data_IF_168216538917
#
_entry.id   IF_168216538917
#
_cell.length_a   1.000
_cell.length_b   1.000
_cell.length_c   1.000
_cell.angle_alpha   90.00
_cell.angle_beta   90.00
_cell.angle_gamma   90.00
#
_symmetry.space_group_name_H-M   'P 1'
#
loop_
_entity.id
_entity.type
_entity.pdbx_description
1 polymer ?
#
# COMPACT_ATOMS: atom_id res chain seq x y z
N UNK A 1 3.85 -15.46 -2.68
CA UNK A 1 5.02 -16.20 -1.84
C UNK A 1 5.92 -16.80 -2.13
N UNK A 2 5.25 -18.07 -3.12
CA UNK A 2 5.58 -19.02 -3.97
C UNK A 2 6.90 -18.08 -4.91
N UNK A 3 6.21 -17.49 -5.66
CA UNK A 3 7.29 -16.58 -7.06
C UNK A 3 8.39 -16.08 -6.13
N UNK A 4 8.05 -15.32 -4.81
CA UNK A 4 9.13 -14.45 -4.59
C UNK A 4 10.41 -15.59 -3.24
N UNK A 5 9.52 -16.69 -3.14
CA UNK A 5 10.54 -17.60 -2.18
C UNK A 5 11.17 -18.36 -3.00
N UNK A 6 10.90 -18.78 -4.10
CA UNK A 6 11.08 -19.72 -5.48
C UNK A 6 10.57 -21.01 -5.08
N UNK A 7 9.68 -21.42 -3.65
CA UNK A 7 9.35 -22.93 -3.14
C UNK A 7 7.86 -23.22 -3.90
N UNK A 8 7.87 -23.89 -4.62
CA UNK A 8 6.49 -24.47 -4.84
C UNK A 8 5.25 -24.89 -4.15
N UNK A 9 5.25 -23.79 -3.10
CA UNK A 9 4.20 -24.21 -2.11
C UNK A 9 2.95 -25.09 -2.53
N UNK A 10 2.26 -24.85 -3.28
CA UNK A 10 1.38 -25.91 -3.99
C UNK A 10 1.45 -27.30 -3.98
N UNK A 11 2.56 -27.44 -4.96
CA UNK A 11 3.07 -28.70 -4.69
C UNK A 11 3.74 -29.81 -3.84
N UNK A 12 4.54 -28.74 -2.92
CA UNK A 12 4.94 -29.44 -1.94
C UNK A 12 4.09 -29.97 -0.72
N UNK A 13 2.69 -28.72 -0.64
CA UNK A 13 1.12 -29.13 0.25
C UNK A 13 0.58 -30.37 -0.45
N UNK A 14 0.66 -30.05 -2.07
CA UNK A 14 0.08 -31.71 -2.52
C UNK A 14 0.52 -32.92 -2.25
N UNK A 15 1.92 -33.22 -2.33
CA UNK A 15 2.45 -34.02 -1.94
C UNK A 15 2.88 -35.00 -0.19
N UNK A 16 2.84 -33.93 0.51
CA UNK A 16 2.27 -33.52 1.94
C UNK A 16 0.97 -34.48 2.33
N UNK A 17 -0.24 -33.93 1.33
CA UNK A 17 -1.30 -34.85 1.31
C UNK A 17 -1.10 -36.35 1.02
N UNK A 18 -0.36 -36.32 0.29
CA UNK A 18 -0.41 -38.05 -0.33
C UNK A 18 0.78 -39.12 -0.10
N UNK A 19 0.97 -38.28 1.39
CA UNK A 19 2.07 -38.87 1.95
C UNK A 19 3.13 -38.80 2.12
N UNK A 20 3.88 -37.96 1.01
CA UNK A 20 5.40 -37.41 1.38
C UNK A 20 5.41 -36.44 2.16
N UNK A 21 6.14 -37.01 3.23
CA UNK A 21 6.67 -35.66 4.40
C UNK A 21 7.12 -34.44 3.42
N UNK A 22 7.38 -33.74 4.33
CA UNK A 22 8.42 -32.16 3.95
C UNK A 22 9.77 -32.47 3.79
N UNK A 23 10.22 -33.48 4.64
CA UNK A 23 11.57 -33.75 5.32
C UNK A 23 11.96 -34.40 4.26
N UNK A 24 11.00 -35.38 3.67
CA UNK A 24 11.21 -36.63 2.12
C UNK A 24 11.53 -36.00 1.04
N UNK A 25 10.64 -34.62 1.10
CA UNK A 25 10.52 -33.51 -0.44
C UNK A 25 12.21 -32.38 -0.01
N UNK A 26 13.07 -32.73 1.18
CA UNK A 26 14.26 -31.68 1.29
C UNK A 26 13.72 -30.57 1.69
N UNK A 27 12.31 -30.11 2.79
CA UNK A 27 12.43 -28.99 3.25
C UNK A 27 11.71 -29.62 4.85
N UNK A 28 13.05 -28.02 5.56
CA UNK A 28 12.66 -28.32 7.35
C UNK A 28 11.75 -27.13 7.68
N UNK A 29 11.74 -27.15 8.75
CA UNK A 29 10.75 -26.25 9.64
C UNK A 29 11.02 -24.78 9.65
N UNK A 30 10.67 -23.94 10.14
CA UNK A 30 11.48 -22.44 10.09
C UNK A 30 11.05 -21.21 8.91
N UNK A 31 12.08 -20.77 8.77
CA UNK A 31 11.95 -19.54 7.87
C UNK A 31 13.14 -19.68 6.55
N UNK A 32 13.00 -19.89 5.42
CA UNK A 32 14.15 -19.63 4.42
C UNK A 32 15.19 -18.41 4.54
N UNK A 33 16.30 -18.34 4.60
CA UNK A 33 17.28 -17.76 4.03
C UNK A 33 16.60 -16.06 3.42
N UNK A 34 16.62 -15.23 4.13
CA UNK A 34 16.30 -13.92 3.15
C UNK A 34 17.09 -13.56 2.12
N UNK A 35 16.06 -13.69 1.10
CA UNK A 35 16.80 -13.08 0.11
C UNK A 35 16.71 -11.83 -0.09
N UNK A 36 17.74 -11.39 -0.36
CA UNK A 36 18.01 -9.84 -0.95
C UNK A 36 17.17 -8.59 -1.78
N UNK A 37 15.85 -9.50 -1.98
CA UNK A 37 14.82 -9.65 -2.74
C UNK A 37 13.31 -8.55 -1.69
N UNK A 38 13.22 -7.58 -2.04
CA UNK A 38 11.46 -7.31 -1.75
C UNK A 38 10.85 -6.97 -2.77
N UNK A 39 9.16 -7.58 -2.13
CA UNK A 39 8.27 -8.06 -3.05
C UNK A 39 7.30 -7.45 -2.28
N UNK A 40 6.37 -6.51 -2.92
CA UNK A 40 5.31 -5.72 -2.07
C UNK A 40 4.06 -6.13 -2.73
N UNK A 41 2.92 -6.77 -2.56
CA UNK A 41 1.70 -7.11 -2.99
C UNK A 41 0.80 -5.84 -2.48
N UNK A 42 0.28 -4.84 -3.61
CA UNK A 42 -1.14 -4.21 -3.91
C UNK A 42 -2.15 -4.64 -4.56
N UNK A 43 -3.13 -4.14 -3.60
CA UNK A 43 -4.74 -5.05 -4.39
C UNK A 43 -4.56 -3.96 -5.57
N UNK A 44 -5.94 -4.27 -6.40
CA UNK A 44 -6.74 -3.88 -7.13
C UNK A 44 -7.71 -3.63 -6.81
N UNK A 45 -8.71 -1.98 -7.45
CA UNK A 45 -9.63 -1.99 -6.85
C UNK A 45 -11.05 -1.64 -7.89
N UNK A 46 -12.07 -1.89 -8.39
CA UNK A 46 -13.12 -1.86 -9.36
C UNK A 46 -14.15 -0.59 -8.94
N UNK A 47 -13.51 0.18 -8.05
CA UNK A 47 -14.74 0.87 -7.50
C UNK A 47 -15.19 1.99 -8.79
N UNK A 48 -14.49 2.13 -9.71
CA UNK A 48 -14.70 3.47 -10.89
C UNK A 48 -15.94 2.53 -12.07
N UNK A 49 -16.32 0.99 -11.70
CA UNK A 49 -16.80 0.18 -12.29
C UNK A 49 -18.47 0.21 -11.18
N UNK A 50 -18.04 0.70 -10.21
CA UNK A 50 -19.28 0.27 -9.14
C UNK A 50 -19.89 1.68 -9.14
N UNK A 51 -21.14 2.18 -9.74
CA UNK A 51 -21.78 3.51 -8.82
C UNK A 51 -22.61 3.66 -7.64
N UNK A 52 -22.36 4.06 -6.43
CA UNK A 52 -23.32 4.20 -5.63
C UNK A 52 -23.04 3.24 -3.94
N UNK A 53 -21.53 2.86 -4.93
CA UNK A 53 -20.61 1.57 -3.46
C UNK A 53 -20.06 2.55 -2.77
N UNK A 54 -19.75 2.35 -1.83
CA UNK A 54 -18.57 3.19 -0.31
C UNK A 54 -17.29 2.74 -1.06
N UNK A 55 -16.42 3.56 -1.21
CA UNK A 55 -15.08 3.47 -1.48
C UNK A 55 -13.90 3.14 -0.62
N UNK A 56 -14.31 3.51 0.63
CA UNK A 56 -13.55 3.35 1.88
C UNK A 56 -12.96 1.92 2.28
N UNK A 57 -12.05 1.22 2.67
CA UNK A 57 -11.56 0.48 3.39
C UNK A 57 -12.39 0.10 4.90
N UNK A 58 -12.62 -0.89 5.14
CA UNK A 58 -13.64 -1.93 6.56
C UNK A 58 -12.62 -3.11 6.23
N UNK A 59 -13.67 -4.28 6.95
CA UNK A 59 -13.38 -5.20 7.46
C UNK A 59 -13.37 -6.15 6.70
N UNK A 60 -14.67 -6.22 5.66
CA UNK A 60 -14.89 -6.57 4.15
C UNK A 60 -13.56 -6.57 3.28
N UNK A 61 -13.22 -7.68 2.23
CA UNK A 61 -12.74 -7.32 1.30
C UNK A 61 -13.10 -6.58 0.13
N UNK A 62 -12.57 -6.06 -0.23
CA UNK A 62 -13.03 -5.30 -1.40
C UNK A 62 -12.15 -5.13 -2.89
N UNK A 63 -11.53 -5.74 -2.10
CA UNK A 63 -10.43 -5.62 -3.79
C UNK A 63 -11.10 -6.93 -4.57
N UNK A 64 -10.80 -6.90 -5.78
CA UNK A 64 -11.18 -7.39 -7.01
C UNK A 64 -9.59 -8.30 -7.65
N UNK A 65 -8.60 -7.98 -7.11
CA UNK A 65 -6.99 -8.52 -7.73
C UNK A 65 -5.94 -8.05 -7.08
N UNK A 66 -4.79 -8.28 -7.59
CA UNK A 66 -3.69 -7.70 -7.14
C UNK A 66 -2.62 -8.24 -8.00
N UNK A 67 -1.29 -6.91 -7.26
CA UNK A 67 -0.15 -6.55 -8.45
C UNK A 67 1.06 -7.08 -7.48
N UNK A 68 2.12 -7.59 -7.78
CA UNK A 68 3.19 -7.24 -7.39
C UNK A 68 3.99 -6.45 -8.07
N UNK A 69 4.94 -5.36 -7.22
CA UNK A 69 6.04 -4.93 -7.70
C UNK A 69 7.26 -5.42 -6.66
N UNK A 70 8.45 -5.65 -7.88
CA UNK A 70 9.32 -6.49 -6.97
C UNK A 70 10.87 -5.88 -7.65
N UNK A 71 11.56 -5.60 -6.61
CA UNK A 71 13.19 -4.81 -7.20
C UNK A 71 14.04 -5.35 -5.73
N UNK A 72 15.35 -4.61 -4.94
CA UNK A 72 16.39 -5.17 -4.37
C UNK A 72 15.99 -3.58 -3.42
N UNK A 73 15.03 -2.43 -4.00
CA UNK A 73 14.42 -1.41 -2.93
C UNK A 73 13.50 -1.16 -2.46
N UNK A 74 13.08 -0.89 -1.62
CA UNK A 74 11.56 -0.75 -1.03
C UNK A 74 11.21 0.13 -1.66
N UNK A 75 11.21 1.15 -2.37
CA UNK A 75 11.38 2.43 -2.60
C UNK A 75 10.65 2.11 -3.84
N UNK A 76 11.71 1.26 -5.08
CA UNK A 76 11.46 1.14 -5.89
C UNK A 76 10.06 -0.17 -5.93
N UNK A 77 10.00 -0.60 -5.51
CA UNK A 77 9.01 -2.05 -5.63
C UNK A 77 7.68 -1.42 -5.50
N UNK A 78 7.79 -0.66 -4.21
CA UNK A 78 6.30 -0.07 -3.67
C UNK A 78 5.83 0.78 -4.76
N UNK A 79 6.60 1.99 -5.74
CA UNK A 79 6.41 2.19 -7.03
C UNK A 79 5.81 1.82 -8.12
N UNK A 80 7.07 0.56 -8.10
CA UNK A 80 5.92 -0.62 -9.03
C UNK A 80 4.64 -1.33 -8.70
N UNK A 81 4.49 -1.27 -7.74
CA UNK A 81 3.15 -1.79 -7.25
C UNK A 81 2.36 -0.86 -7.12
N UNK A 82 2.51 0.27 -6.69
CA UNK A 82 1.28 1.29 -6.89
C UNK A 82 1.04 1.51 -8.43
N UNK A 83 2.05 1.80 -9.52
CA UNK A 83 1.94 2.21 -10.66
C UNK A 83 1.29 0.87 -11.35
N UNK A 84 1.42 -0.23 -11.12
CA UNK A 84 0.61 -1.40 -11.54
C UNK A 84 -0.46 -1.76 -10.74
N UNK A 85 -0.75 -1.23 -9.61
CA UNK A 85 -2.41 -1.15 -9.48
C UNK A 85 -2.91 0.10 -9.66
N UNK A 86 -2.85 0.86 -10.13
CA UNK A 86 -3.53 1.91 -11.12
C UNK A 86 -3.44 3.12 -9.81
N UNK A 87 -2.48 3.39 -8.52
CA UNK A 87 -2.40 4.10 -7.26
C UNK A 87 -1.78 4.66 -7.90
N UNK A 88 -0.54 5.21 -8.48
CA UNK A 88 0.72 5.83 -8.30
C UNK A 88 0.16 7.52 -8.58
N UNK A 89 0.66 8.46 -7.58
CA UNK A 89 0.47 9.83 -7.67
C UNK A 89 0.88 10.60 -9.06
N UNK A 90 0.29 11.90 -9.31
CA UNK A 90 1.09 12.04 -10.29
C UNK A 90 1.92 13.01 -9.42
N UNK A 91 3.40 13.44 -11.00
CA UNK A 91 4.49 14.08 -9.92
C UNK A 91 4.24 15.33 -9.50
N UNK A 92 3.48 15.71 -10.26
CA UNK A 92 2.89 17.38 -9.70
C UNK A 92 1.19 17.51 -9.78
N UNK A 93 1.05 18.37 -9.04
CA UNK A 93 -0.34 18.51 -8.74
C UNK A 93 -0.94 19.30 -6.93
N UNK A 94 -1.97 19.46 -7.10
CA UNK A 94 -2.45 19.77 -5.70
C UNK A 94 -2.97 18.21 -4.86
N UNK A 95 -3.01 18.53 -3.53
CA UNK A 95 -3.36 17.54 -2.75
C UNK A 95 -4.34 18.00 -1.39
N UNK A 96 -5.92 17.38 -1.48
CA UNK A 96 -6.55 17.31 -0.71
C UNK A 96 -6.46 16.74 0.59
N UNK A 97 -6.13 17.53 1.92
CA UNK A 97 -6.54 16.66 3.41
C UNK A 97 -7.98 16.80 3.77
N UNK A 98 -8.42 15.64 4.54
CA UNK A 98 -9.98 15.92 5.08
C UNK A 98 -9.65 14.82 6.25
N UNK A 99 -9.00 15.21 7.26
CA UNK A 99 -8.60 14.37 8.50
C UNK A 99 -9.25 14.20 9.54
N UNK A 100 -9.61 13.02 10.05
CA UNK A 100 -10.17 12.77 11.39
C UNK A 100 -9.38 13.69 12.31
N UNK A 101 -10.33 13.99 13.86
CA UNK A 101 -9.61 14.51 14.72
C UNK A 101 -8.19 13.78 15.28
N UNK A 102 -8.71 12.85 15.63
CA UNK A 102 -7.60 11.50 16.44
C UNK A 102 -6.42 11.03 15.14
N UNK A 103 -6.78 11.33 14.01
CA UNK A 103 -5.40 10.92 13.07
C UNK A 103 -4.41 12.48 12.77
N UNK A 104 -5.13 13.89 12.90
CA UNK A 104 -4.17 14.59 12.71
C UNK A 104 -2.77 14.65 13.23
N UNK A 105 -2.71 14.33 14.17
CA UNK A 105 -1.37 14.67 15.14
C UNK A 105 -0.44 13.20 14.13
N UNK A 106 -0.86 12.13 13.51
CA UNK A 106 -0.24 11.44 12.59
C UNK A 106 0.24 12.08 11.59
N UNK A 107 -0.63 12.86 11.00
CA UNK A 107 -1.24 13.39 9.37
C UNK A 107 0.26 14.23 9.23
N UNK A 108 0.56 14.76 10.17
CA UNK A 108 1.20 16.54 10.09
C UNK A 108 2.39 16.11 9.57
N UNK A 109 3.39 15.00 9.87
CA UNK A 109 4.47 14.65 9.11
C UNK A 109 4.61 14.54 7.81
N UNK A 110 3.15 13.87 7.58
CA UNK A 110 3.09 13.29 5.79
C UNK A 110 2.88 14.62 5.42
N UNK A 111 1.80 15.63 5.49
CA UNK A 111 1.00 17.23 5.03
C UNK A 111 2.57 17.76 5.12
N UNK A 112 3.64 17.95 6.43
CA UNK A 112 4.87 18.70 5.73
C UNK A 112 5.73 18.13 4.26
N UNK A 113 5.86 17.06 4.47
CA UNK A 113 6.18 16.40 3.41
C UNK A 113 5.93 16.82 1.69
N UNK A 114 4.83 16.84 1.74
CA UNK A 114 3.96 17.33 0.50
C UNK A 114 3.99 18.76 0.34
N UNK A 115 4.34 19.63 1.26
CA UNK A 115 4.46 21.17 1.51
C UNK A 115 5.55 21.25 0.95
N UNK A 116 6.68 20.49 1.51
CA UNK A 116 8.47 20.28 1.27
C UNK A 116 8.57 20.40 -0.41
N UNK A 117 7.58 19.11 -0.74
CA UNK A 117 7.82 18.41 -2.08
C UNK A 117 7.07 19.40 -3.28
N UNK A 118 6.81 20.82 -2.87
CA UNK A 118 6.33 21.92 -3.56
C UNK A 118 4.72 21.24 -4.22
N UNK A 119 3.40 21.14 -3.16
CA UNK A 119 2.25 20.45 -3.55
C UNK A 119 1.12 21.74 -2.84
N UNK A 120 0.38 22.35 -4.08
CA UNK A 120 -0.70 22.88 -3.25
C UNK A 120 -1.26 22.28 -2.11
N UNK A 121 -1.65 22.46 -1.04
CA UNK A 121 -2.24 21.73 -0.08
C UNK A 121 -3.78 22.56 -0.30
N UNK A 122 -4.22 21.94 0.18
CA UNK A 122 -6.05 21.98 -0.11
C UNK A 122 -6.67 21.42 1.56
N UNK A 123 -7.63 21.77 2.15
CA UNK A 123 -7.92 21.13 3.89
C UNK A 123 -9.94 21.10 3.89
N UNK A 124 -10.12 20.81 4.18
CA UNK A 124 -11.54 20.93 5.09
C UNK A 124 -11.21 21.79 6.19
N UNK A 125 -12.06 22.31 6.54
CA UNK A 125 -12.00 23.71 7.97
C UNK A 125 -11.14 23.07 8.89
N UNK A 126 -11.55 21.95 9.64
CA UNK A 126 -11.27 21.24 10.91
C UNK A 126 -9.73 21.10 10.58
N UNK A 127 -9.22 20.88 9.51
CA UNK A 127 -8.06 20.37 8.95
C UNK A 127 -7.14 21.42 8.41
N UNK A 128 -7.37 22.27 7.90
CA UNK A 128 -6.79 23.47 7.81
C UNK A 128 -6.35 24.46 8.59
N UNK A 129 -7.06 24.75 9.97
CA UNK A 129 -6.76 25.07 11.05
C UNK A 129 -5.44 24.44 12.17
N UNK A 130 -5.24 23.02 11.15
CA UNK A 130 -4.50 22.34 12.21
C UNK A 130 -2.77 22.40 10.70
N UNK A 131 -2.78 22.77 9.79
CA UNK A 131 -2.06 23.15 9.09
C UNK A 131 -1.35 23.94 9.20
N UNK A 132 -2.41 25.73 9.27
CA UNK A 132 -2.00 26.74 9.68
C UNK A 132 -1.19 27.05 10.65
N UNK A 133 -1.88 26.55 11.88
CA UNK A 133 -1.08 26.14 13.04
C UNK A 133 -0.13 25.63 13.43
N UNK A 134 0.62 24.65 11.75
CA UNK A 134 1.84 24.10 11.68
C UNK A 134 2.85 24.93 11.25
N UNK A 135 2.54 26.78 10.27
CA UNK A 135 2.65 26.84 9.70
C UNK A 135 2.94 26.90 8.03
N UNK A 136 2.11 26.16 7.96
CA UNK A 136 2.25 25.69 6.57
C UNK A 136 1.17 26.45 5.47
N UNK A 137 1.39 26.64 4.58
CA UNK A 137 0.35 27.35 3.48
C UNK A 137 -0.91 26.17 2.54
N UNK A 138 -2.11 26.88 3.04
CA UNK A 138 -2.67 25.74 3.06
C UNK A 138 -4.31 26.94 2.33
N UNK A 139 -4.85 26.19 1.57
CA UNK A 139 -6.26 26.62 0.77
C UNK A 139 -7.39 25.73 1.37
N UNK A 140 -8.17 26.73 2.33
CA UNK A 140 -9.73 25.88 2.80
C UNK A 140 -10.09 25.68 1.60
N UNK A 141 -11.29 24.32 1.75
CA UNK A 141 -12.54 24.21 1.18
C UNK A 141 -13.41 23.78 1.71
N UNK A 142 -14.97 24.40 1.49
CA UNK A 142 -16.05 24.27 2.14
C UNK A 142 -16.75 22.71 1.07
#
# INVERSE_FOLDING_TARGET
>A
ISKVTGVPMVDVAVKVMLGISLKEQGYYSGLLDSKKLIAIKAPVFSMSKLTGVDTYLGPEMKSTGEVMGIDYSFNVSLAKALLAAGLMLPARGSVLFSIADRDKAEALPVIRKFSEAGHRLYATEGTSTLIEAAGLPVKMIS
#
